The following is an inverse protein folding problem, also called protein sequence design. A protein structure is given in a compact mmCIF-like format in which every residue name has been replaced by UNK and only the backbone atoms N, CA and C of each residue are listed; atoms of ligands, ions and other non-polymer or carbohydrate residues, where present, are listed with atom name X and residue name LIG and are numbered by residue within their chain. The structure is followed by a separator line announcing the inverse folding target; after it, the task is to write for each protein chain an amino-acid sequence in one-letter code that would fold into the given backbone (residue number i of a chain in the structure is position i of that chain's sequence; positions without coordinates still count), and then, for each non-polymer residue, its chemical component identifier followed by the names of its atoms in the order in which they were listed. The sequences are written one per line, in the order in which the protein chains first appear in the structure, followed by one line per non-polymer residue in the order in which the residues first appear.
data_IF_473028503313
#
_entry.id   IF_473028503313
#
_cell.length_a   1.000
_cell.length_b   1.000
_cell.length_c   1.000
_cell.angle_alpha   90.00
_cell.angle_beta   90.00
_cell.angle_gamma   90.00
#
_symmetry.space_group_name_H-M   'P 1'
#
loop_
_entity.id
_entity.type
_entity.pdbx_description
1 polymer ?
#
# COMPACT_ATOMS: atom_id res chain seq x y z
N UNK A 1 -16.96 3.77 15.21
CA UNK A 1 -17.10 3.29 13.64
C UNK A 1 -18.55 3.57 13.34
N UNK A 2 -19.55 4.46 12.96
CA UNK A 2 -20.80 4.40 13.43
C UNK A 2 -21.55 4.02 11.86
N UNK A 3 -21.21 2.96 11.79
CA UNK A 3 -21.59 1.91 10.28
C UNK A 3 -21.22 2.83 8.94
N UNK A 4 -20.28 3.21 9.10
CA UNK A 4 -18.99 4.12 8.11
C UNK A 4 -18.88 2.30 7.47
N UNK A 5 -18.52 2.87 6.01
CA UNK A 5 -18.36 1.62 5.42
C UNK A 5 -16.91 1.53 5.32
N UNK A 6 -16.14 0.72 4.52
CA UNK A 6 -14.85 -0.14 4.90
C UNK A 6 -14.47 1.67 3.78
N UNK A 7 -12.82 1.93 4.17
CA UNK A 7 -12.23 3.33 3.24
C UNK A 7 -11.62 2.58 2.30
N UNK A 8 -12.26 2.83 0.91
CA UNK A 8 -11.98 2.01 -0.85
C UNK A 8 -11.57 2.60 -1.59
N UNK A 9 -10.52 2.09 -2.42
CA UNK A 9 -9.68 2.73 -3.10
C UNK A 9 -8.69 3.64 -2.66
N UNK A 10 -7.46 3.49 -3.15
CA UNK A 10 -6.43 3.98 -2.29
C UNK A 10 -6.07 4.81 -3.53
N UNK A 11 -6.41 6.23 -3.10
CA UNK A 11 -5.80 7.21 -4.18
C UNK A 11 -4.24 7.46 -4.59
N UNK A 12 -3.39 7.22 -5.26
CA UNK A 12 -2.12 7.48 -5.67
C UNK A 12 -1.60 8.69 -5.15
N UNK A 13 -2.48 9.80 -6.05
CA UNK A 13 -2.25 11.04 -5.76
C UNK A 13 -1.84 11.30 -4.51
N UNK A 14 -2.80 11.28 -4.03
CA UNK A 14 -2.68 11.40 -2.14
C UNK A 14 -1.76 10.74 -1.48
N UNK A 15 -1.74 9.28 -1.71
CA UNK A 15 -0.75 8.82 -1.42
C UNK A 15 0.69 9.85 -1.11
N UNK A 16 1.41 10.34 -2.20
CA UNK A 16 2.46 10.43 -2.44
C UNK A 16 2.13 12.16 -2.12
N UNK A 17 1.21 13.14 -2.49
CA UNK A 17 0.63 14.25 -1.50
C UNK A 17 1.00 14.06 0.05
N UNK A 18 0.38 13.16 0.50
CA UNK A 18 0.51 13.31 2.21
C UNK A 18 1.93 12.82 2.41
N UNK A 19 2.62 11.52 2.23
CA UNK A 19 2.98 11.07 2.15
C UNK A 19 2.88 9.65 3.18
N UNK A 20 1.41 9.50 3.20
CA UNK A 20 1.26 8.79 4.16
C UNK A 20 0.57 7.34 3.16
N UNK A 21 1.60 6.06 3.41
CA UNK A 21 1.31 5.59 2.91
C UNK A 21 0.33 3.86 3.49
N UNK A 22 -0.73 3.07 3.06
CA UNK A 22 -1.02 2.19 3.22
C UNK A 22 -0.64 1.24 4.46
N UNK A 23 -1.07 1.25 5.55
CA UNK A 23 -0.79 -0.13 6.33
C UNK A 23 -1.63 -1.11 6.45
N UNK A 24 -0.52 -2.21 6.30
CA UNK A 24 -1.39 -3.64 6.02
C UNK A 24 -1.12 -4.47 7.09
N UNK A 25 -1.77 -4.79 8.12
CA UNK A 25 -1.66 -6.20 8.58
C UNK A 25 -1.31 -7.43 8.34
N UNK A 26 -0.05 -8.20 8.56
CA UNK A 26 0.23 -9.80 7.56
C UNK A 26 0.52 -10.85 8.44
N UNK A 27 0.46 -11.67 8.77
CA UNK A 27 1.51 -12.61 8.96
C UNK A 27 2.79 -12.87 8.72
N UNK A 28 3.81 -12.91 9.48
CA UNK A 28 5.43 -13.37 9.52
C UNK A 28 5.46 -14.73 9.11
N UNK A 29 5.94 -14.89 7.81
CA UNK A 29 6.15 -15.82 7.54
C UNK A 29 7.93 -16.31 7.63
N UNK A 30 8.18 -17.44 8.24
CA UNK A 30 9.58 -18.18 8.00
C UNK A 30 10.13 -18.07 6.79
N UNK A 31 11.62 -17.64 6.85
CA UNK A 31 12.38 -17.08 6.20
C UNK A 31 12.63 -18.85 5.15
N UNK A 32 12.60 -20.14 5.92
CA UNK A 32 12.75 -21.39 5.91
C UNK A 32 11.71 -21.95 5.22
N UNK A 33 11.65 -22.49 4.14
CA UNK A 33 10.38 -23.68 3.25
C UNK A 33 9.83 -24.98 4.45
N UNK A 34 8.11 -24.42 4.09
CA UNK A 34 7.49 -25.40 5.21
C UNK A 34 7.59 -25.13 6.41
N UNK A 35 8.22 -24.12 7.10
CA UNK A 35 7.96 -23.84 8.28
C UNK A 35 6.80 -23.43 8.83
N UNK A 36 6.26 -22.45 7.72
CA UNK A 36 5.01 -21.53 7.98
C UNK A 36 4.98 -20.25 8.69
N UNK A 37 3.89 -19.72 9.10
CA UNK A 37 3.71 -18.47 10.00
C UNK A 37 4.51 -18.72 10.99
N UNK A 38 5.15 -17.22 11.89
CA UNK A 38 5.81 -17.35 13.12
C UNK A 38 6.00 -16.04 14.02
N UNK A 39 4.49 -15.58 13.14
CA UNK A 39 4.10 -14.16 13.89
C UNK A 39 3.24 -13.38 13.33
N UNK A 40 2.70 -12.08 13.43
CA UNK A 40 2.16 -11.08 12.72
C UNK A 40 2.45 -9.87 13.49
N UNK A 41 2.10 -8.43 12.06
CA UNK A 41 2.44 -7.35 12.37
C UNK A 41 2.07 -6.46 11.23
N UNK A 42 2.03 -5.20 11.61
CA UNK A 42 1.45 -4.30 10.71
C UNK A 42 3.07 -3.70 9.60
N UNK A 43 2.68 -3.18 8.88
CA UNK A 43 3.45 -3.21 7.41
C UNK A 43 3.25 -1.93 7.11
N UNK A 44 3.67 -1.15 5.97
CA UNK A 44 3.45 0.24 5.45
C UNK A 44 4.21 -0.42 3.90
N UNK A 45 2.70 -0.13 3.17
CA UNK A 45 3.34 -0.43 1.77
C UNK A 45 4.43 0.43 1.38
N UNK A 46 5.39 -0.23 0.44
CA UNK A 46 6.62 0.75 -0.28
C UNK A 46 6.10 2.08 -0.67
N UNK A 47 6.68 3.06 -0.99
CA UNK A 47 6.05 4.73 -1.70
C UNK A 47 6.55 4.52 -2.99
N UNK A 48 7.70 3.86 -3.31
CA UNK A 48 8.13 3.61 -4.22
C UNK A 48 6.98 3.37 -5.79
N UNK A 49 6.27 2.30 -4.75
CA UNK A 49 5.38 1.73 -6.05
C UNK A 49 4.30 2.84 -6.20
N UNK A 50 3.81 3.67 -5.37
CA UNK A 50 3.16 4.84 -5.62
C UNK A 50 3.57 5.79 -6.60
N UNK A 51 4.61 6.62 -6.14
CA UNK A 51 5.37 6.87 -7.08
C UNK A 51 5.89 7.12 -8.86
N UNK A 52 5.77 5.75 -8.37
CA UNK A 52 6.01 5.22 -10.11
C UNK A 52 4.60 4.69 -10.75
N UNK A 53 3.41 4.84 -10.47
CA UNK A 53 2.09 4.52 -10.86
C UNK A 53 1.53 6.17 -10.92
N UNK A 54 2.07 7.00 -10.02
CA UNK A 54 1.85 8.18 -10.52
C UNK A 54 2.48 9.05 -11.49
N UNK A 55 3.56 8.16 -11.88
CA UNK A 55 4.26 8.98 -13.00
C UNK A 55 3.80 8.46 -14.32
N UNK A 56 3.31 7.05 -14.59
CA UNK A 56 2.91 6.23 -15.76
C UNK A 56 1.22 7.15 -15.66
N UNK A 57 0.67 7.06 -14.85
CA UNK A 57 -0.41 7.58 -15.11
C UNK A 57 -0.64 8.82 -15.37
N UNK A 58 0.36 9.98 -15.51
CA UNK A 58 0.45 11.16 -15.43
C UNK A 58 0.74 11.20 -16.88
N UNK A 59 1.65 10.09 -17.74
CA UNK A 59 1.81 9.89 -19.00
C UNK A 59 0.64 9.57 -19.68
N UNK A 60 -0.41 8.87 -19.42
CA UNK A 60 -1.44 8.47 -19.77
C UNK A 60 -2.83 9.57 -19.95
N UNK A 61 -2.63 10.43 -19.15
CA UNK A 61 -3.19 11.60 -19.28
C UNK A 61 -2.93 12.66 -20.05
N UNK A 62 -1.87 12.95 -20.54
CA UNK A 62 -1.10 13.81 -21.21
C UNK A 62 -0.60 14.96 -20.30
N UNK A 63 0.24 14.74 -19.19
CA UNK A 63 1.07 15.36 -18.36
C UNK A 63 1.78 15.15 -17.97
N UNK A 64 3.16 15.63 -18.25
CA UNK A 64 4.33 14.86 -17.95
C UNK A 64 5.15 16.08 -18.07
#
# INVERSE_FOLDING_TARGET
MDYLGVPTGIDIRLVVETGLAPTINTGIAHKEPGVGQVGAGVVRAPMACFEQALMAFAETVGVS
#
